data_IF_337974664801
#
_entry.id   IF_337974664801
#
_cell.length_a   1.000
_cell.length_b   1.000
_cell.length_c   1.000
_cell.angle_alpha   90.00
_cell.angle_beta   90.00
_cell.angle_gamma   90.00
#
_symmetry.space_group_name_H-M   'P 1'
#
loop_
_entity.id
_entity.type
_entity.pdbx_description
1 polymer ?
#
# COMPACT_ATOMS: atom_id res chain seq x y z
N UNK A 1 38.17 36.20 -23.74
CA UNK A 1 37.68 34.27 -23.89
C UNK A 1 37.38 34.73 -22.27
N UNK A 2 36.01 34.06 -22.31
CA UNK A 2 35.49 34.24 -21.17
C UNK A 2 35.77 32.28 -20.30
N UNK A 3 36.30 32.67 -19.61
CA UNK A 3 36.81 31.60 -18.89
C UNK A 3 35.20 30.78 -18.12
N UNK A 4 34.85 29.85 -18.75
CA UNK A 4 33.75 28.99 -17.90
C UNK A 4 33.94 27.90 -16.83
N UNK A 5 34.80 28.66 -15.38
CA UNK A 5 34.71 28.14 -14.07
C UNK A 5 33.68 27.08 -14.04
N UNK A 6 33.26 25.46 -14.58
CA UNK A 6 32.73 24.49 -14.34
C UNK A 6 32.97 23.90 -13.04
N UNK A 7 32.69 24.77 -11.78
CA UNK A 7 33.01 24.47 -10.71
C UNK A 7 32.05 22.97 -10.26
N UNK A 8 32.66 21.99 -10.88
CA UNK A 8 32.30 20.46 -10.36
C UNK A 8 31.68 20.34 -8.94
N UNK A 9 31.16 20.52 -9.04
CA UNK A 9 30.51 20.34 -7.08
C UNK A 9 30.82 18.51 -6.64
N UNK A 10 32.03 17.87 -6.37
CA UNK A 10 32.18 16.97 -6.07
C UNK A 10 31.04 16.65 -4.85
N UNK A 11 30.66 15.03 -5.27
CA UNK A 11 29.76 14.93 -4.35
C UNK A 11 30.25 14.57 -2.97
N UNK A 12 29.93 14.79 -1.67
CA UNK A 12 30.26 14.82 -0.89
C UNK A 12 31.06 13.00 -0.41
N UNK A 13 31.98 13.12 -0.61
CA UNK A 13 32.89 11.52 -0.08
C UNK A 13 31.72 10.90 0.95
N UNK A 14 31.76 10.00 0.78
CA UNK A 14 30.24 9.42 2.00
C UNK A 14 31.47 8.65 3.15
N UNK A 15 32.04 8.82 4.36
CA UNK A 15 32.91 8.08 4.97
C UNK A 15 32.14 6.63 4.94
N UNK A 16 33.13 5.68 4.62
CA UNK A 16 33.15 4.20 4.43
C UNK A 16 31.97 3.69 3.91
N UNK A 17 32.35 4.05 2.42
CA UNK A 17 31.57 4.02 1.36
C UNK A 17 32.34 3.46 0.49
N UNK A 18 32.15 2.33 -0.32
CA UNK A 18 33.11 1.95 -1.67
C UNK A 18 32.83 2.96 -2.59
N UNK A 19 34.10 2.57 -3.31
CA UNK A 19 34.23 4.33 -4.75
C UNK A 19 32.98 3.66 -5.65
N UNK A 20 32.36 5.38 -6.09
CA UNK A 20 31.49 5.17 -7.16
C UNK A 20 32.23 4.88 -8.58
N UNK A 21 31.52 4.36 -9.50
CA UNK A 21 31.99 4.56 -10.63
C UNK A 21 32.90 5.73 -11.47
N UNK A 22 31.95 6.79 -11.20
CA UNK A 22 32.90 8.17 -11.23
C UNK A 22 33.64 8.59 -10.44
N UNK A 23 34.06 7.70 -9.32
CA UNK A 23 35.05 8.29 -8.40
C UNK A 23 36.72 7.55 -9.17
N UNK A 24 36.34 6.04 -9.73
CA UNK A 24 36.78 5.04 -10.40
C UNK A 24 37.21 5.69 -11.59
N UNK A 25 36.31 6.27 -12.26
CA UNK A 25 36.78 7.35 -13.80
C UNK A 25 37.74 7.99 -13.60
N UNK A 26 37.61 9.38 -12.82
CA UNK A 26 38.48 9.75 -11.99
C UNK A 26 39.86 9.78 -11.80
N UNK A 27 39.92 8.37 -11.14
CA UNK A 27 41.05 8.00 -10.74
C UNK A 27 41.81 7.57 -11.91
N UNK A 28 41.00 6.98 -13.14
CA UNK A 28 41.68 6.44 -14.34
C UNK A 28 42.01 7.56 -14.99
N UNK A 29 41.43 8.98 -15.25
CA UNK A 29 41.98 10.39 -16.17
C UNK A 29 43.24 10.95 -15.09
N UNK A 30 43.52 10.80 -13.67
CA UNK A 30 44.28 11.57 -12.93
C UNK A 30 45.55 10.62 -13.12
N UNK A 31 45.53 9.34 -13.14
CA UNK A 31 46.31 8.49 -13.06
C UNK A 31 46.94 8.30 -14.58
N UNK A 32 46.44 8.62 -15.36
CA UNK A 32 46.99 8.76 -16.89
C UNK A 32 47.58 10.01 -16.96
N UNK A 33 47.33 11.38 -16.55
CA UNK A 33 47.94 12.55 -16.29
C UNK A 33 49.26 12.60 -15.18
N UNK A 34 49.66 11.66 -14.78
CA UNK A 34 50.98 10.98 -14.13
C UNK A 34 50.73 11.55 -12.20
N UNK A 35 49.21 11.91 -11.85
CA UNK A 35 49.30 11.94 -10.48
C UNK A 35 49.98 10.86 -9.83
N UNK A 36 50.62 11.57 -8.70
CA UNK A 36 50.22 9.90 -8.08
C UNK A 36 48.95 9.60 -6.68
N UNK A 37 49.51 8.59 -6.42
CA UNK A 37 48.13 7.89 -5.70
C UNK A 37 47.74 8.64 -4.50
N UNK A 38 48.80 9.45 -3.91
CA UNK A 38 48.40 9.93 -2.49
C UNK A 38 47.52 11.34 -3.27
N UNK A 39 48.30 12.10 -4.17
CA UNK A 39 48.01 13.24 -4.53
C UNK A 39 45.94 12.76 -5.06
N UNK A 40 45.59 12.05 -5.83
CA UNK A 40 44.55 11.49 -6.33
C UNK A 40 43.53 11.23 -5.18
N UNK A 41 44.41 10.35 -4.24
CA UNK A 41 43.33 10.34 -2.46
C UNK A 41 43.02 11.64 -2.07
N UNK A 42 43.91 12.00 -1.83
CA UNK A 42 43.92 14.05 -1.81
C UNK A 42 42.64 14.83 -2.90
N UNK A 43 42.60 14.81 -3.75
CA UNK A 43 41.81 15.32 -4.50
C UNK A 43 40.52 14.22 -4.29
N UNK A 44 40.12 13.20 -4.42
CA UNK A 44 39.07 12.74 -3.47
C UNK A 44 38.58 12.53 -2.20
N UNK A 45 38.65 13.04 -1.46
CA UNK A 45 39.08 13.00 0.17
C UNK A 45 38.54 11.42 0.48
N UNK A 46 40.02 10.56 0.14
CA UNK A 46 39.64 9.17 0.16
C UNK A 46 41.06 8.92 0.85
N UNK A 47 41.29 7.30 1.60
CA UNK A 47 42.33 6.96 2.33
C UNK A 47 43.74 7.05 0.91
N UNK A 48 44.52 6.73 1.21
CA UNK A 48 45.78 6.25 -0.18
C UNK A 48 45.74 4.97 -0.11
N UNK A 49 45.61 4.14 1.28
CA UNK A 49 45.12 2.95 0.40
C UNK A 49 43.65 2.02 -0.45
N UNK A 50 42.39 2.73 -0.27
CA UNK A 50 41.96 2.82 -0.97
C UNK A 50 41.82 3.03 -2.68
N UNK A 51 42.83 3.89 -2.80
CA UNK A 51 43.56 4.53 -3.92
C UNK A 51 44.28 3.06 -4.80
N UNK A 52 44.88 2.62 -3.57
CA UNK A 52 46.28 1.93 -4.10
C UNK A 52 45.83 0.35 -4.15
N UNK A 53 44.21 -0.01 -3.67
CA UNK A 53 43.18 -0.80 -3.76
C UNK A 53 42.62 -0.87 -5.14
N UNK A 54 41.82 -0.42 -5.53
CA UNK A 54 41.44 0.43 -6.08
C UNK A 54 42.11 -0.02 -7.62
N UNK A 55 43.62 0.98 -7.83
CA UNK A 55 44.30 0.49 -9.09
C UNK A 55 44.81 -1.01 -8.93
N UNK A 56 45.09 -1.71 -8.30
CA UNK A 56 45.78 -2.72 -8.14
C UNK A 56 44.68 -3.41 -8.58
N UNK A 57 43.85 -3.56 -8.31
CA UNK A 57 42.18 -4.30 -9.12
C UNK A 57 41.73 -4.30 -10.30
N UNK A 58 42.10 -2.59 -10.68
CA UNK A 58 41.36 -2.55 -12.00
C UNK A 58 42.78 -2.39 -13.22
N UNK A 59 44.22 -2.38 -12.43
CA UNK A 59 45.24 -2.50 -13.66
C UNK A 59 45.35 -3.88 -13.93
N UNK A 60 45.16 -3.79 -15.56
CA UNK A 60 45.60 -5.44 -16.51
C UNK A 60 46.69 -5.08 -17.50
N UNK A 61 47.45 -6.23 -17.82
CA UNK A 61 48.95 -6.28 -18.83
C UNK A 61 47.62 -5.97 -20.27
N UNK A 62 48.02 -4.84 -20.94
CA UNK A 62 47.74 -4.60 -22.28
C UNK A 62 48.86 -4.86 -22.81
N UNK A 63 48.56 -5.96 -24.28
CA UNK A 63 49.66 -5.79 -25.62
C UNK A 63 49.81 -4.65 -26.15
N UNK A 64 50.62 -4.09 -26.60
CA UNK A 64 51.05 -3.64 -27.64
C UNK A 64 52.06 -3.75 -28.70
N UNK A 65 51.51 -3.54 -29.91
CA UNK A 65 52.27 -4.50 -31.14
C UNK A 65 52.85 -3.23 -31.76
N UNK A 66 53.92 -3.31 -32.04
CA UNK A 66 54.56 -2.26 -33.22
C UNK A 66 54.90 -2.76 -34.44
N UNK A 67 54.95 -2.66 -35.57
CA UNK A 67 55.20 -3.12 -36.32
C UNK A 67 56.62 -1.79 -37.13
N UNK A 68 57.75 -2.34 -37.53
CA UNK A 68 58.83 -1.37 -38.04
C UNK A 68 59.73 -2.35 -38.88
N UNK A 69 60.54 -2.37 -40.37
CA UNK A 69 60.93 -2.56 -41.43
C UNK A 69 61.08 -4.15 -41.09
N UNK A 70 59.36 -4.79 -41.81
CA UNK A 70 58.85 -6.18 -41.62
C UNK A 70 59.14 -7.32 -40.40
N UNK A 71 59.09 -6.03 -38.95
CA UNK A 71 59.56 -6.84 -37.94
C UNK A 71 58.59 -6.68 -36.73
N UNK A 72 58.02 -7.09 -36.00
CA UNK A 72 57.36 -6.93 -34.97
C UNK A 72 57.54 -7.10 -33.82
N UNK A 73 57.50 -6.23 -33.03
CA UNK A 73 57.73 -5.98 -31.68
C UNK A 73 56.47 -6.11 -30.72
N UNK A 74 56.38 -7.02 -29.70
CA UNK A 74 55.43 -6.95 -28.82
C UNK A 74 56.18 -6.14 -27.51
N UNK A 75 55.29 -5.25 -27.20
CA UNK A 75 55.70 -5.12 -25.20
C UNK A 75 54.08 -5.00 -24.60
N UNK A 76 54.60 -4.92 -23.17
CA UNK A 76 53.53 -4.94 -22.28
C UNK A 76 53.36 -3.96 -21.35
N UNK A 77 52.34 -3.12 -21.18
CA UNK A 77 52.35 -2.04 -20.83
C UNK A 77 50.65 -2.34 -19.36
N UNK A 78 51.36 -1.82 -18.16
CA UNK A 78 50.36 -1.90 -17.23
C UNK A 78 49.46 -1.18 -16.98
N UNK A 79 48.34 -1.15 -17.59
CA UNK A 79 47.23 -0.31 -17.34
C UNK A 79 45.76 -0.08 -16.51
N UNK A 80 45.72 0.95 -15.47
CA UNK A 80 44.38 0.79 -14.69
C UNK A 80 43.28 1.21 -15.72
N UNK A 81 42.21 0.47 -15.26
CA UNK A 81 41.13 0.86 -15.94
C UNK A 81 39.63 0.76 -14.96
N UNK A 82 39.19 1.76 -15.15
CA UNK A 82 37.65 2.28 -14.22
C UNK A 82 36.67 0.94 -14.36
N UNK A 83 36.43 0.97 -15.59
CA UNK A 83 35.62 -0.46 -15.64
C UNK A 83 36.04 -1.92 -15.44
N UNK A 84 37.37 -2.34 -15.51
CA UNK A 84 37.89 -3.59 -14.98
C UNK A 84 37.97 -3.62 -13.26
N UNK A 85 38.11 -2.28 -12.54
CA UNK A 85 37.92 -1.89 -11.27
C UNK A 85 36.52 -2.30 -10.85
N UNK A 86 35.29 -1.53 -11.59
CA UNK A 86 33.81 -1.89 -11.45
C UNK A 86 33.69 -2.99 -11.57
N UNK A 87 33.95 -4.22 -12.27
CA UNK A 87 33.57 -5.44 -12.29
C UNK A 87 33.97 -5.96 -11.12
N UNK A 88 35.77 -5.97 -11.04
CA UNK A 88 35.73 -6.59 -10.14
C UNK A 88 35.28 -6.16 -8.46
N UNK A 89 34.51 -5.29 -8.42
CA UNK A 89 33.55 -4.56 -7.87
C UNK A 89 32.68 -5.39 -7.40
N UNK A 90 31.80 -5.18 -8.83
CA UNK A 90 30.68 -5.99 -9.01
C UNK A 90 30.04 -7.41 -8.18
N UNK A 91 31.28 -8.47 -9.02
CA UNK A 91 31.72 -9.66 -8.83
C UNK A 91 31.94 -9.95 -7.24
N UNK A 92 32.75 -9.04 -6.60
CA UNK A 92 33.15 -9.40 -5.19
C UNK A 92 31.65 -9.07 -4.66
N UNK A 93 31.01 -7.86 -5.02
CA UNK A 93 29.67 -7.34 -4.40
C UNK A 93 28.54 -8.88 -4.94
N UNK A 94 28.17 -8.99 -5.33
CA UNK A 94 27.26 -10.02 -5.52
C UNK A 94 27.77 -11.55 -4.85
N UNK A 95 28.95 -11.54 -4.32
CA UNK A 95 29.22 -12.79 -3.62
C UNK A 95 29.23 -12.32 -2.05
N UNK A 96 29.23 -11.35 -1.85
CA UNK A 96 28.44 -10.12 -0.62
C UNK A 96 27.06 -10.27 -0.22
N UNK A 97 26.96 -10.91 1.04
CA UNK A 97 25.24 -10.57 1.37
C UNK A 97 25.33 -12.06 2.11
N UNK A 98 23.79 -12.25 2.89
CA UNK A 98 22.98 -13.46 3.46
C UNK A 98 22.22 -13.38 1.80
N UNK A 99 22.23 -14.97 1.60
CA UNK A 99 21.45 -15.87 0.86
C UNK A 99 20.10 -14.87 1.01
N UNK A 100 19.46 -14.51 -0.21
CA UNK A 100 17.77 -14.25 -0.43
C UNK A 100 17.39 -15.13 -0.25
N UNK A 101 16.52 -14.63 1.00
CA UNK A 101 15.54 -15.37 1.86
C UNK A 101 13.97 -16.25 0.37
N UNK A 102 14.14 -15.32 -0.59
CA UNK A 102 13.27 -15.94 -1.64
C UNK A 102 14.12 -17.11 -2.08
N UNK A 103 14.83 -17.23 -2.38
CA UNK A 103 15.08 -18.65 -2.36
C UNK A 103 14.79 -19.85 -2.17
N UNK A 104 14.39 -19.80 -1.11
CA UNK A 104 14.41 -20.86 -0.01
C UNK A 104 13.42 -20.85 0.67
N UNK A 105 12.10 -20.56 -0.05
CA UNK A 105 10.55 -20.25 0.54
C UNK A 105 9.73 -20.29 -0.36
N UNK A 106 9.72 -21.02 -1.47
CA UNK A 106 9.09 -21.06 -2.76
C UNK A 106 7.92 -21.73 -2.23
N UNK A 107 7.22 -22.35 -1.37
CA UNK A 107 5.71 -22.71 -0.77
C UNK A 107 5.19 -21.23 -0.47
N UNK A 108 5.71 -20.56 0.56
CA UNK A 108 5.47 -19.67 1.06
C UNK A 108 5.04 -18.42 -0.28
N UNK A 109 6.15 -18.37 -1.19
CA UNK A 109 5.35 -17.51 -2.06
C UNK A 109 5.37 -17.74 -2.91
N UNK A 110 4.83 -19.30 -3.52
CA UNK A 110 3.75 -19.37 -3.56
C UNK A 110 1.61 -19.26 -3.41
N UNK A 111 2.38 -19.81 -2.34
CA UNK A 111 0.95 -19.04 -1.69
C UNK A 111 0.52 -17.90 -1.26
N UNK A 112 1.61 -17.23 -1.20
CA UNK A 112 0.91 -15.58 -1.12
C UNK A 112 0.87 -15.03 -2.46
N UNK A 113 1.35 -15.58 -3.60
CA UNK A 113 1.22 -15.47 -4.75
C UNK A 113 -0.76 -15.69 -5.28
N UNK A 114 -1.08 -16.92 -4.89
CA UNK A 114 -2.35 -17.16 -4.69
C UNK A 114 -3.09 -16.16 -3.92
N UNK A 115 -2.61 -15.78 -2.84
CA UNK A 115 -3.72 -14.93 -1.96
C UNK A 115 -4.24 -13.45 -2.27
N UNK A 116 -2.55 -13.10 -3.03
CA UNK A 116 -2.06 -11.88 -3.65
C UNK A 116 -3.38 -11.72 -5.31
N UNK A 117 -3.18 -11.91 -6.22
CA UNK A 117 -4.20 -12.38 -7.29
C UNK A 117 -5.57 -13.09 -7.32
N UNK A 118 -5.94 -13.88 -6.50
CA UNK A 118 -7.24 -14.92 -6.47
C UNK A 118 -7.84 -14.17 -5.47
N UNK A 119 -7.16 -14.18 -4.33
CA UNK A 119 -8.52 -13.72 -2.99
C UNK A 119 -7.92 -11.92 -3.12
N UNK A 120 -7.33 -11.77 -3.42
CA UNK A 120 -6.96 -9.66 -3.58
C UNK A 120 -6.30 -9.24 -2.17
N UNK A 121 -5.81 -10.03 -1.39
CA UNK A 121 -4.85 -9.71 -0.38
C UNK A 121 -4.08 -8.85 -0.45
N UNK A 122 -3.52 -8.41 0.18
CA UNK A 122 -2.39 -7.32 0.70
C UNK A 122 -1.33 -7.94 1.09
N UNK A 123 -0.04 -7.57 0.69
CA UNK A 123 1.00 -8.47 1.28
C UNK A 123 0.79 -8.20 2.69
N UNK A 124 0.65 -7.44 3.61
CA UNK A 124 0.62 -7.30 4.66
C UNK A 124 -0.35 -8.58 5.11
N UNK A 125 -1.60 -8.32 4.54
CA UNK A 125 -2.53 -8.95 5.22
C UNK A 125 -1.63 -10.76 4.92
N UNK A 126 -1.22 -11.04 3.84
CA UNK A 126 -0.93 -12.21 3.21
C UNK A 126 0.88 -12.73 4.75
N UNK A 127 1.49 -11.51 4.90
CA UNK A 127 2.58 -12.07 6.16
C UNK A 127 1.39 -11.99 7.40
N UNK A 128 1.14 -11.39 7.54
CA UNK A 128 0.35 -11.16 9.03
C UNK A 128 -0.46 -12.58 9.35
N UNK A 129 -1.26 -12.57 8.59
CA UNK A 129 -2.11 -14.01 8.71
C UNK A 129 -1.53 -15.63 8.54
N UNK A 130 -0.48 -15.37 8.23
CA UNK A 130 0.11 -16.25 7.76
C UNK A 130 1.55 -16.59 9.09
N UNK A 131 1.52 -15.21 9.93
CA UNK A 131 2.48 -15.64 11.06
C UNK A 131 1.12 -16.50 12.44
N UNK A 132 0.15 -15.25 12.22
CA UNK A 132 -0.70 -15.55 13.43
C UNK A 132 -1.16 -16.59 13.52
N UNK A 133 -1.31 -17.49 12.33
CA UNK A 133 -2.07 -18.49 12.28
C UNK A 133 -0.90 -20.01 12.41
N UNK A 134 0.42 -19.30 12.03
CA UNK A 134 1.16 -20.31 12.04
C UNK A 134 1.33 -21.52 10.95
N UNK A 135 1.04 -20.71 9.57
CA UNK A 135 1.11 -21.43 8.76
C UNK A 135 2.09 -21.62 7.98
N UNK A 136 3.04 -21.28 8.53
CA UNK A 136 4.85 -21.58 7.90
C UNK A 136 5.97 -21.69 9.25
N UNK A 137 6.52 -22.21 8.98
CA UNK A 137 7.73 -22.09 9.93
C UNK A 137 8.32 -20.38 10.18
N UNK A 138 8.60 -19.50 10.99
CA UNK A 138 8.70 -18.66 11.24
C UNK A 138 10.10 -17.57 10.94
N UNK A 139 11.21 -18.68 10.79
CA UNK A 139 12.09 -18.71 9.34
C UNK A 139 12.25 -18.81 8.31
N UNK A 140 11.10 -19.04 7.64
CA UNK A 140 10.21 -19.13 6.46
C UNK A 140 9.18 -17.65 5.86
N UNK A 141 8.54 -17.00 6.95
CA UNK A 141 7.72 -15.96 6.48
C UNK A 141 8.59 -14.84 6.54
N UNK A 142 8.54 -14.18 5.24
CA UNK A 142 9.58 -12.78 5.20
C UNK A 142 8.74 -11.65 6.36
N UNK A 143 9.75 -10.69 6.32
CA UNK A 143 8.63 -9.00 6.86
C UNK A 143 7.98 -8.92 5.33
N UNK A 144 6.79 -8.04 5.93
CA UNK A 144 6.24 -7.41 4.73
C UNK A 144 6.62 -6.09 3.74
N UNK A 145 8.01 -5.83 4.27
CA UNK A 145 8.26 -5.04 3.80
C UNK A 145 9.28 -6.17 2.55
N UNK A 146 9.84 -6.64 2.91
CA UNK A 146 10.41 -7.81 1.75
C UNK A 146 9.67 -8.02 1.18
N UNK A 147 8.77 -8.54 1.20
CA UNK A 147 7.51 -9.21 0.47
C UNK A 147 7.54 -8.02 -0.54
N UNK A 148 7.00 -6.50 -0.32
CA UNK A 148 7.10 -5.50 -1.07
C UNK A 148 7.65 -5.47 -1.40
N UNK A 149 9.37 -5.65 -1.17
CA UNK A 149 10.92 -5.21 -2.03
C UNK A 149 10.91 -6.48 -3.40
N UNK A 150 10.24 -7.55 -3.47
CA UNK A 150 10.45 -8.94 -3.93
C UNK A 150 9.39 -8.58 -5.11
N UNK A 151 8.07 -7.83 -4.69
CA UNK A 151 7.37 -7.44 -5.82
C UNK A 151 7.71 -6.38 -6.80
N UNK A 152 8.19 -5.33 -6.08
CA UNK A 152 8.88 -4.30 -6.77
C UNK A 152 10.08 -4.80 -7.41
N UNK A 153 10.54 -6.02 -7.81
CA UNK A 153 12.22 -6.34 -7.86
C UNK A 153 11.62 -7.34 -9.28
N UNK A 154 10.11 -7.79 -9.37
CA UNK A 154 9.63 -8.44 -10.06
C UNK A 154 10.23 -10.03 -9.95
N UNK A 155 10.43 -10.37 -8.49
CA UNK A 155 11.38 -11.61 -8.58
C UNK A 155 9.64 -12.59 -8.16
N UNK A 156 8.57 -12.11 -7.90
CA UNK A 156 7.06 -12.92 -7.14
C UNK A 156 6.18 -13.12 -9.13
N UNK A 157 5.19 -13.99 -8.86
CA UNK A 157 4.20 -13.44 -9.97
C UNK A 157 3.45 -12.35 -9.69
N UNK A 158 2.98 -12.14 -8.36
CA UNK A 158 2.24 -10.71 -8.21
C UNK A 158 3.18 -9.82 -8.99
N UNK A 159 2.70 -8.68 -9.15
CA UNK A 159 3.28 -7.31 -9.97
C UNK A 159 2.83 -6.37 -9.37
N UNK A 160 3.62 -5.40 -9.11
CA UNK A 160 2.68 -3.81 -8.74
C UNK A 160 1.76 -3.50 -9.29
N UNK A 161 1.18 -3.87 -10.67
CA UNK A 161 -0.15 -3.85 -11.33
C UNK A 161 -1.54 -4.23 -10.91
N UNK A 162 -0.80 -5.91 -10.10
CA UNK A 162 -2.00 -6.16 -9.25
C UNK A 162 -2.53 -5.48 -7.72
N UNK A 163 -1.71 -4.71 -7.53
CA UNK A 163 -1.81 -4.31 -5.86
C UNK A 163 -2.18 -2.81 -6.30
N UNK A 164 -4.06 -3.00 -6.12
CA UNK A 164 -4.59 -1.81 -6.02
C UNK A 164 -4.38 -0.74 -5.48
N UNK A 165 -3.68 -0.58 -4.13
CA UNK A 165 -3.18 0.82 -3.78
C UNK A 165 -2.23 0.99 -4.36
N UNK A 166 -1.07 0.31 -5.02
CA UNK A 166 0.25 0.93 -5.50
C UNK A 166 0.08 1.68 -6.70
N UNK A 167 -1.02 1.26 -7.84
CA UNK A 167 -0.95 2.04 -8.85
C UNK A 167 -2.01 3.22 -9.21
N UNK A 168 -2.39 3.91 -7.66
CA UNK A 168 -3.13 5.11 -7.66
C UNK A 168 -2.14 6.23 -7.62
N UNK A 169 -2.47 7.05 -9.09
CA UNK A 169 -1.90 8.41 -9.17
C UNK A 169 -2.67 9.18 -8.42
N UNK A 170 -1.91 10.09 -7.84
CA UNK A 170 -2.38 11.49 -6.40
C UNK A 170 -3.22 12.44 -7.58
N UNK A 171 -4.20 11.92 -7.98
CA UNK A 171 -5.63 13.21 -8.37
C UNK A 171 -5.07 14.30 -8.03
N UNK A 172 -4.50 15.86 -8.53
CA UNK A 172 -4.20 16.89 -8.47
C UNK A 172 -5.71 17.64 -7.93
N UNK A 173 -5.89 17.95 -6.59
CA UNK A 173 -6.79 19.19 -6.05
C UNK A 173 -7.88 19.71 -7.21
N UNK A 174 -8.74 18.76 -7.36
CA UNK A 174 -10.15 19.85 -7.51
C UNK A 174 -10.40 20.45 -6.45
N UNK A 175 -10.90 21.38 -6.55
CA UNK A 175 -11.63 22.20 -6.39
C UNK A 175 -12.81 21.60 -6.70
N UNK A 176 -13.21 21.05 -5.53
CA UNK A 176 -14.72 20.69 -5.38
C UNK A 176 -16.00 21.58 -4.83
N UNK A 177 -16.56 22.01 -5.79
CA UNK A 177 -17.44 23.24 -5.62
C UNK A 177 -18.42 23.20 -4.37
N UNK A 178 -18.60 23.57 -3.20
CA UNK A 178 -19.22 23.71 -1.93
C UNK A 178 -20.27 24.07 -2.33
N UNK A 179 -21.45 23.08 -2.21
CA UNK A 179 -22.55 23.17 -2.26
C UNK A 179 -23.33 23.10 -0.91
N UNK A 180 -23.97 23.85 -0.60
CA UNK A 180 -24.36 24.58 0.73
C UNK A 180 -25.86 23.71 1.31
N UNK A 181 -25.66 22.71 1.30
CA UNK A 181 -26.72 22.15 2.30
C UNK A 181 -27.04 22.57 3.29
N UNK A 182 -27.61 23.23 3.72
CA UNK A 182 -28.07 23.58 4.89
C UNK A 182 -29.28 22.99 6.09
N UNK A 183 -29.76 22.14 5.39
CA UNK A 183 -30.76 21.32 6.63
C UNK A 183 -30.21 20.37 7.58
N UNK A 184 -30.58 20.77 8.52
CA UNK A 184 -30.29 19.65 9.83
C UNK A 184 -31.39 18.71 10.03
N UNK A 185 -30.85 17.18 9.58
CA UNK A 185 -31.63 16.32 9.36
C UNK A 185 -32.11 15.57 10.69
N UNK A 186 -31.10 15.75 11.60
CA UNK A 186 -31.26 15.46 13.09
C UNK A 186 -30.44 15.87 14.07
N UNK A 187 -30.34 15.17 15.17
CA UNK A 187 -29.66 15.31 16.15
C UNK A 187 -28.16 15.29 15.63
N UNK A 188 -27.62 16.35 15.77
CA UNK A 188 -26.31 16.20 15.91
C UNK A 188 -25.22 15.56 16.25
N UNK A 189 -23.68 15.01 15.53
CA UNK A 189 -23.09 14.26 16.27
C UNK A 189 -22.18 15.12 17.39
N UNK A 190 -22.18 16.03 17.52
CA UNK A 190 -22.05 16.62 18.82
C UNK A 190 -22.50 16.64 20.15
N UNK A 191 -23.79 15.69 20.14
CA UNK A 191 -24.88 14.73 20.80
C UNK A 191 -24.34 13.77 21.05
N UNK A 192 -23.32 13.08 20.59
CA UNK A 192 -23.34 12.06 20.34
C UNK A 192 -22.39 11.56 21.71
N UNK A 193 -22.76 10.64 22.30
CA UNK A 193 -21.77 10.21 23.84
C UNK A 193 -20.37 10.03 23.22
N UNK A 194 -19.54 10.30 23.75
CA UNK A 194 -17.89 10.16 23.50
C UNK A 194 -17.70 8.63 23.66
N UNK A 195 -18.06 7.87 24.32
CA UNK A 195 -18.03 6.51 24.36
C UNK A 195 -17.96 5.70 22.68
N UNK A 196 -18.82 7.01 22.02
CA UNK A 196 -19.26 5.83 20.51
C UNK A 196 -17.68 6.28 19.82
N UNK A 197 -17.12 7.39 20.22
CA UNK A 197 -15.95 8.00 19.49
C UNK A 197 -15.03 6.77 19.50
N UNK A 198 -14.80 6.09 20.65
CA UNK A 198 -13.25 5.61 21.54
C UNK A 198 -13.85 3.94 20.31
N UNK A 199 -14.26 3.63 19.69
CA UNK A 199 -14.78 2.83 19.10
C UNK A 199 -14.65 1.29 19.66
N UNK A 200 -14.71 1.61 21.52
CA UNK A 200 -14.80 0.51 22.20
C UNK A 200 -15.70 -0.61 21.96
N UNK A 201 -17.10 0.26 22.42
CA UNK A 201 -18.61 -0.39 22.54
C UNK A 201 -19.06 -0.98 21.07
N UNK A 202 -19.61 -2.31 20.94
CA UNK A 202 -19.91 -2.96 19.98
C UNK A 202 -21.39 -2.37 19.94
N UNK A 203 -21.96 -2.20 18.42
CA UNK A 203 -23.81 -1.63 18.18
C UNK A 203 -23.45 -0.52 17.50
N UNK A 204 -22.78 0.29 17.39
CA UNK A 204 -22.59 1.26 17.25
C UNK A 204 -22.13 1.23 15.27
N UNK A 205 -23.31 1.94 14.55
CA UNK A 205 -23.02 1.70 13.33
C UNK A 205 -22.50 2.70 12.56
N UNK A 206 -22.35 3.01 11.13
CA UNK A 206 -21.94 4.33 10.37
C UNK A 206 -23.01 3.62 8.87
N UNK A 207 -23.49 4.50 8.54
CA UNK A 207 -24.44 4.40 7.08
C UNK A 207 -24.28 5.22 6.20
N UNK A 208 -23.97 4.57 4.53
CA UNK A 208 -23.55 5.30 3.71
C UNK A 208 -24.32 4.91 2.43
N UNK A 209 -23.76 5.55 1.52
CA UNK A 209 -24.40 4.96 0.33
C UNK A 209 -23.28 5.26 -0.88
N UNK A 210 -22.96 4.09 -1.34
CA UNK A 210 -21.84 3.90 -2.48
C UNK A 210 -22.32 3.70 -3.68
N UNK A 211 -22.15 4.89 -4.61
CA UNK A 211 -22.44 5.03 -6.18
C UNK A 211 -21.83 4.50 -7.11
N UNK A 212 -22.42 3.57 -8.18
CA UNK A 212 -21.77 3.50 -8.93
C UNK A 212 -21.93 4.05 -10.31
N UNK A 213 -22.54 4.39 -11.01
CA UNK A 213 -23.16 5.34 -12.61
C UNK A 213 -23.99 6.66 -11.36
N UNK A 214 -23.67 7.69 -11.95
CA UNK A 214 -24.00 9.00 -11.83
C UNK A 214 -25.78 9.79 -11.52
N UNK A 215 -26.23 8.35 -11.88
CA UNK A 215 -27.86 9.23 -12.55
C UNK A 215 -28.06 8.51 -10.76
N UNK A 216 -29.41 9.80 -10.74
CA UNK A 216 -30.07 9.47 -9.33
C UNK A 216 -31.15 8.55 -9.37
N UNK A 217 -31.65 7.79 -10.37
CA UNK A 217 -32.35 6.75 -10.39
C UNK A 217 -31.56 5.27 -10.39
N UNK A 218 -30.05 5.05 -10.84
CA UNK A 218 -29.45 4.36 -10.54
C UNK A 218 -29.56 3.59 -9.66
N UNK A 219 -29.34 2.15 -9.21
CA UNK A 219 -29.01 1.59 -8.01
C UNK A 219 -27.92 2.02 -7.10
N UNK A 220 -27.78 2.45 -5.75
CA UNK A 220 -27.10 2.20 -5.67
C UNK A 220 -26.45 1.25 -3.95
N UNK A 221 -25.58 1.03 -3.22
CA UNK A 221 -25.07 0.33 -2.88
C UNK A 221 -25.57 1.09 -1.48
N UNK A 222 -26.51 0.72 -0.59
CA UNK A 222 -26.50 1.44 1.19
C UNK A 222 -25.53 0.29 1.96
N UNK A 223 -24.47 0.98 2.76
CA UNK A 223 -23.58 0.16 3.43
C UNK A 223 -23.46 0.73 5.13
N UNK A 224 -23.26 -0.40 5.54
CA UNK A 224 -23.45 0.00 7.14
C UNK A 224 -22.07 -0.57 7.36
N UNK A 225 -21.28 0.25 8.34
CA UNK A 225 -20.21 -0.88 8.84
C UNK A 225 -20.74 -0.06 10.44
N UNK A 226 -20.02 -1.79 10.99
CA UNK A 226 -19.83 -1.39 12.48
C UNK A 226 -18.85 -1.24 13.17
N UNK A 227 -18.84 -0.11 14.16
CA UNK A 227 -17.28 0.49 14.35
C UNK A 227 -16.29 -0.18 15.24
N UNK A 228 -16.81 -0.69 15.99
CA UNK A 228 -15.75 -1.97 16.96
C UNK A 228 -15.39 -2.78 15.73
N UNK A 229 -15.61 -3.53 15.31
CA UNK A 229 -15.54 -4.71 14.16
C UNK A 229 -15.40 -4.65 12.99
N UNK A 230 -15.73 -3.30 12.63
CA UNK A 230 -15.43 -3.20 10.85
C UNK A 230 -16.41 -4.09 10.17
N UNK A 231 -17.42 -4.42 10.38
CA UNK A 231 -18.16 -5.96 9.90
C UNK A 231 -19.18 -4.71 9.08
N UNK A 232 -19.38 -5.41 7.57
CA UNK A 232 -19.73 -4.30 6.87
C UNK A 232 -21.58 -5.52 6.63
N UNK A 233 -22.63 -4.61 6.02
CA UNK A 233 -23.47 -4.78 5.27
C UNK A 233 -23.76 -4.35 4.29
N UNK A 234 -24.00 -4.81 3.12
CA UNK A 234 -24.32 -4.07 1.56
C UNK A 234 -25.38 -4.43 1.67
N UNK A 235 -26.43 -3.28 0.63
CA UNK A 235 -27.60 -3.65 0.80
C UNK A 235 -27.70 -3.18 -0.78
N UNK A 236 -28.33 -3.37 -1.92
CA UNK A 236 -28.83 -3.08 -3.44
C UNK A 236 -30.24 -2.29 -3.04
N UNK A 237 -30.07 -1.36 -3.47
CA UNK A 237 -31.26 -0.31 -3.19
C UNK A 237 -31.88 0.32 -4.41
N UNK A 238 -33.31 0.96 -4.89
CA UNK A 238 -33.21 0.80 -6.22
C UNK A 238 -32.70 2.71 -6.49
N UNK A 239 -32.27 2.95 -5.52
CA UNK A 239 -31.78 4.79 -6.16
C UNK A 239 -31.20 5.17 -4.62
N UNK A 240 -30.70 6.71 -4.76
CA UNK A 240 -30.32 7.41 -3.85
C UNK A 240 -30.80 8.21 -3.44
N UNK A 241 -32.37 7.74 -3.22
CA UNK A 241 -33.74 8.46 -2.70
C UNK A 241 -34.26 7.90 -0.93
N UNK A 242 -34.85 9.01 -0.39
CA UNK A 242 -35.58 8.25 1.74
C UNK A 242 -35.76 7.07 1.71
N UNK A 243 -37.05 7.07 0.55
CA UNK A 243 -37.85 5.52 0.27
C UNK A 243 -36.88 4.57 -0.08
N UNK A 244 -35.91 4.58 -1.25
CA UNK A 244 -34.97 3.70 -1.34
C UNK A 244 -34.30 2.93 0.10
N UNK A 245 -33.38 4.26 0.63
CA UNK A 245 -33.00 3.79 1.65
C UNK A 245 -34.18 3.06 2.98
N UNK A 246 -35.34 3.60 3.20
CA UNK A 246 -36.36 3.04 4.03
C UNK A 246 -36.32 1.32 3.77
N UNK A 247 -37.22 1.35 2.54
CA UNK A 247 -37.40 -0.02 1.96
C UNK A 247 -35.63 -1.03 2.25
N UNK A 248 -34.63 -0.35 1.84
CA UNK A 248 -33.20 -1.40 2.42
C UNK A 248 -33.15 -1.21 4.16
N UNK A 249 -33.64 -0.34 4.92
CA UNK A 249 -34.18 -0.59 6.10
C UNK A 249 -34.89 -1.86 6.73
N UNK A 250 -35.67 -1.07 6.23
CA UNK A 250 -37.01 -2.57 6.62
C UNK A 250 -36.87 -3.93 6.33
N UNK A 251 -35.91 -4.22 5.04
CA UNK A 251 -35.43 -5.10 4.97
C UNK A 251 -34.68 -6.12 5.68
N UNK A 252 -33.85 -4.98 6.31
CA UNK A 252 -32.54 -5.33 7.12
C UNK A 252 -32.93 -5.49 8.65
N UNK A 253 -34.46 -4.81 8.93
CA UNK A 253 -35.09 -5.13 10.10
C UNK A 253 -35.52 -6.21 10.15
N UNK A 254 -36.26 -6.60 9.19
CA UNK A 254 -36.90 -7.80 8.60
C UNK A 254 -36.05 -9.46 8.88
N UNK A 255 -35.13 -8.92 8.37
CA UNK A 255 -33.40 -10.12 8.20
C UNK A 255 -32.93 -10.51 9.51
N UNK A 256 -32.83 -8.77 10.55
CA UNK A 256 -32.03 -9.56 11.16
C UNK A 256 -32.45 -8.93 13.10
N UNK A 257 -33.90 -8.69 12.74
CA UNK A 257 -34.30 -8.27 13.97
C UNK A 257 -33.98 -7.26 14.41
N UNK A 258 -33.24 -5.97 14.25
CA UNK A 258 -32.85 -4.82 14.69
C UNK A 258 -32.80 -4.62 15.56
N UNK A 259 -32.32 -5.59 16.38
CA UNK A 259 -32.43 -5.79 18.50
C UNK A 259 -31.31 -4.55 18.31
N UNK A 260 -31.93 -3.90 19.66
CA UNK A 260 -31.11 -2.97 20.01
C UNK A 260 -29.67 -2.99 20.38
N UNK A 261 -29.56 -4.18 21.25
CA UNK A 261 -28.48 -4.90 21.22
C UNK A 261 -27.44 -4.75 20.33
N UNK A 262 -27.70 -4.68 19.00
CA UNK A 262 -26.91 -4.94 17.89
C UNK A 262 -26.61 -3.86 16.96
N UNK A 263 -27.97 -2.84 17.32
CA UNK A 263 -27.73 -1.65 16.46
C UNK A 263 -28.49 -0.42 17.86
N UNK A 264 -27.63 -0.08 18.42
CA UNK A 264 -27.07 1.01 19.80
C UNK A 264 -27.60 2.14 18.93
N UNK A 265 -27.08 2.49 17.84
CA UNK A 265 -26.50 3.74 17.26
C UNK A 265 -26.57 3.85 15.61
N UNK A 266 -27.16 4.56 14.77
CA UNK A 266 -26.68 4.76 13.40
C UNK A 266 -26.22 6.51 13.64
N UNK A 267 -24.64 6.24 12.84
CA UNK A 267 -24.33 7.79 12.48
C UNK A 267 -24.24 7.35 10.69
N UNK A 268 -25.21 9.00 10.46
CA UNK A 268 -25.09 9.11 8.72
C UNK A 268 -24.39 10.80 8.30
N UNK A 269 -24.09 10.78 7.41
CA UNK A 269 -24.20 12.14 6.82
C UNK A 269 -25.17 12.86 6.77
N UNK A 270 -25.42 14.03 6.37
CA UNK A 270 -26.21 14.79 6.34
C UNK A 270 -26.94 14.82 5.17
N UNK A 271 -26.89 13.74 4.30
CA UNK A 271 -27.21 13.59 2.67
C UNK A 271 -28.71 13.80 2.79
N UNK A 272 -29.42 13.89 1.52
CA UNK A 272 -31.01 14.20 1.59
C UNK A 272 -31.56 12.78 1.54
N UNK A 273 -30.78 11.92 0.98
CA UNK A 273 -31.25 10.04 1.22
C UNK A 273 -31.26 10.13 2.34
N UNK A 274 -30.85 10.64 3.29
CA UNK A 274 -30.84 10.00 4.73
C UNK A 274 -32.10 10.37 5.90
N UNK A 275 -33.02 11.71 4.55
CA UNK A 275 -33.68 12.77 5.72
C UNK A 275 -34.75 12.02 6.77
N UNK A 276 -34.77 10.75 6.36
CA UNK A 276 -36.44 10.12 7.14
C UNK A 276 -35.55 9.12 8.15
N UNK A 277 -33.74 9.06 7.99
CA UNK A 277 -33.65 8.12 9.11
C UNK A 277 -33.87 8.73 10.96
N UNK A 278 -34.51 9.73 10.72
CA UNK A 278 -34.73 10.16 12.25
C UNK A 278 -36.26 9.60 12.81
N UNK A 279 -36.98 9.06 11.71
CA UNK A 279 -38.02 8.27 12.25
C UNK A 279 -37.75 6.83 13.09
N UNK A 280 -36.50 6.18 12.29
CA UNK A 280 -36.15 5.43 13.50
C UNK A 280 -35.91 5.80 14.62
N UNK A 281 -35.99 6.96 15.22
CA UNK A 281 -35.01 7.12 16.58
C UNK A 281 -35.75 6.41 17.78
N UNK A 282 -37.29 5.55 17.57
CA UNK A 282 -37.73 4.91 18.77
C UNK A 282 -37.00 4.02 18.92
N UNK A 283 -36.02 3.19 17.95
CA UNK A 283 -35.83 1.92 17.73
C UNK A 283 -34.02 1.93 17.78
N UNK A 284 -33.55 2.86 17.67
CA UNK A 284 -31.72 3.24 17.41
C UNK A 284 -31.73 4.74 17.40
N UNK A 285 -30.66 5.23 18.48
CA UNK A 285 -29.95 6.47 18.15
C UNK A 285 -29.45 6.63 17.10
N UNK A 286 -30.47 7.98 16.67
CA UNK A 286 -29.49 8.30 15.24
C UNK A 286 -29.26 9.31 15.48
N UNK A 287 -27.58 9.99 15.21
CA UNK A 287 -26.87 11.06 14.54
C UNK A 287 -25.95 11.34 13.11
N UNK A 288 -26.31 12.89 13.15
CA UNK A 288 -25.95 13.56 12.10
C UNK A 288 -24.70 13.72 11.68
N UNK A 289 -23.28 13.80 10.73
CA UNK A 289 -22.30 14.49 10.68
C UNK A 289 -22.21 15.76 10.06
N UNK A 290 -21.75 16.58 10.67
CA UNK A 290 -21.54 18.08 10.02
C UNK A 290 -21.74 18.00 8.87
N UNK A 291 -22.40 19.11 8.09
CA UNK A 291 -21.85 19.34 6.57
C UNK A 291 -20.21 19.63 6.30
N UNK A 292 -19.70 18.89 5.20
CA UNK A 292 -18.42 18.97 4.39
C UNK A 292 -17.11 18.09 5.59
N UNK A 293 -17.72 17.42 6.80
CA UNK A 293 -17.06 17.05 7.70
C UNK A 293 -16.35 15.18 7.23
N UNK A 294 -16.10 15.04 6.16
CA UNK A 294 -15.78 13.40 6.05
C UNK A 294 -14.96 12.52 6.84
N UNK A 295 -13.91 13.08 7.70
CA UNK A 295 -13.41 12.92 8.18
C UNK A 295 -13.88 12.04 9.76
N UNK A 296 -15.24 12.72 10.42
CA UNK A 296 -15.99 12.05 11.15
C UNK A 296 -16.73 10.71 11.00
N UNK A 297 -16.68 10.28 9.61
CA UNK A 297 -16.86 8.90 9.17
C UNK A 297 -15.54 8.24 8.16
N UNK A 298 -14.45 8.32 9.33
CA UNK A 298 -12.63 7.48 8.65
C UNK A 298 -12.85 5.89 8.75
N UNK A 299 -14.51 5.83 8.93
CA UNK A 299 -14.34 4.10 8.50
C UNK A 299 -14.95 3.57 7.39
N UNK A 300 -16.28 4.76 6.70
CA UNK A 300 -16.84 4.10 5.42
C UNK A 300 -15.97 4.37 4.70
N UNK A 301 -14.89 5.27 4.61
CA UNK A 301 -14.04 5.62 3.30
C UNK A 301 -13.45 4.22 2.97
N UNK A 302 -12.67 3.86 3.98
CA UNK A 302 -11.76 2.97 4.13
C UNK A 302 -12.35 1.83 3.61
N UNK A 303 -13.59 0.92 4.00
CA UNK A 303 -14.58 -0.06 3.53
C UNK A 303 -14.71 0.54 2.01
N UNK A 304 -15.74 1.46 1.57
CA UNK A 304 -15.31 2.22 0.42
C UNK A 304 -14.40 1.50 -0.84
N UNK A 305 -13.07 2.25 -0.10
CA UNK A 305 -11.78 1.34 -0.97
C UNK A 305 -11.93 -0.15 -1.35
N UNK A 306 -12.37 -0.97 -0.58
CA UNK A 306 -12.65 -2.16 -0.63
C UNK A 306 -13.97 -2.53 -1.12
N UNK A 307 -14.52 -1.84 -1.37
CA UNK A 307 -16.05 -2.23 -2.10
C UNK A 307 -15.12 -2.07 -4.09
N UNK A 308 -14.80 -0.77 -4.06
CA UNK A 308 -13.82 -0.43 -5.79
C UNK A 308 -12.70 -1.61 -6.17
N UNK A 309 -12.38 -2.21 -4.90
CA UNK A 309 -11.50 -3.56 -5.86
C UNK A 309 -12.85 -4.30 -7.07
N UNK A 310 -13.85 -4.44 -6.16
CA UNK A 310 -14.91 -5.06 -7.60
C UNK A 310 -15.32 -4.52 -8.09
N UNK A 311 -15.99 -3.06 -7.69
CA UNK A 311 -16.87 -2.12 -8.51
C UNK A 311 -16.33 -1.36 -8.76
N UNK A 312 -15.88 -0.84 -9.53
CA UNK A 312 -15.03 0.40 -10.35
C UNK A 312 -16.20 1.72 -10.01
N UNK A 313 -15.92 2.85 -10.36
CA UNK A 313 -16.56 3.78 -10.03
C UNK A 313 -16.86 4.14 -11.71
N UNK A 314 -18.09 4.43 -11.76
CA UNK A 314 -18.91 4.52 -12.89
C UNK A 314 -19.52 3.46 -13.63
N UNK A 315 -19.41 2.39 -13.30
CA UNK A 315 -19.76 0.79 -13.26
C UNK A 315 -21.62 1.06 -13.28
N UNK A 316 -22.25 0.55 -13.59
CA UNK A 316 -23.79 0.47 -13.47
C UNK A 316 -24.24 -0.52 -12.75
N UNK A 317 -24.80 0.14 -11.48
CA UNK A 317 -25.39 -1.16 -10.47
C UNK A 317 -26.36 -1.96 -10.79
N UNK A 318 -27.02 -1.77 -11.95
CA UNK A 318 -28.29 -2.52 -12.47
C UNK A 318 -27.17 -3.72 -12.62
N UNK A 319 -26.74 -4.14 -13.45
CA UNK A 319 -26.13 -5.49 -14.02
C UNK A 319 -25.10 -6.11 -12.88
N UNK A 320 -24.89 -5.36 -11.87
CA UNK A 320 -24.56 -6.33 -10.55
C UNK A 320 -25.55 -7.05 -9.84
N UNK A 321 -25.32 -8.48 -9.87
CA UNK A 321 -26.02 -9.44 -9.25
C UNK A 321 -25.71 -9.47 -7.54
N UNK A 322 -27.53 -9.76 -6.91
CA UNK A 322 -27.31 -9.70 -5.43
C UNK A 322 -26.06 -10.39 -5.01
N UNK A 323 -26.21 -11.81 -5.60
CA UNK A 323 -25.34 -12.88 -5.16
C UNK A 323 -23.37 -11.93 -5.32
N UNK A 324 -23.38 -11.33 -6.73
CA UNK A 324 -21.90 -10.89 -6.25
C UNK A 324 -22.10 -9.77 -5.26
N UNK A 325 -22.71 -9.08 -4.79
CA UNK A 325 -22.81 -8.42 -3.40
C UNK A 325 -22.54 -9.27 -2.77
N UNK A 326 -23.22 -10.13 -2.29
CA UNK A 326 -23.08 -11.11 -1.19
C UNK A 326 -21.74 -11.69 -1.09
N UNK A 327 -20.82 -11.91 -2.49
CA UNK A 327 -19.86 -12.39 -2.71
C UNK A 327 -18.62 -11.43 -2.20
N UNK A 328 -18.81 -10.46 -2.73
CA UNK A 328 -17.93 -9.05 -2.26
C UNK A 328 -18.13 -8.88 -0.36
N UNK A 329 -19.51 -8.82 0.23
CA UNK A 329 -19.33 -8.53 1.24
C UNK A 329 -19.00 -9.76 2.11
N UNK A 330 -18.82 -10.82 1.78
CA UNK A 330 -17.90 -11.76 2.85
C UNK A 330 -16.66 -11.80 2.42
N UNK A 331 -16.13 -11.56 1.11
CA UNK A 331 -14.95 -11.18 1.06
C UNK A 331 -14.56 -10.16 1.86
N UNK A 332 -15.27 -8.68 1.88
CA UNK A 332 -14.67 -7.86 2.85
C UNK A 332 -14.65 -8.31 4.34
N UNK A 333 -15.57 -9.06 4.79
CA UNK A 333 -15.71 -9.43 6.14
C UNK A 333 -15.23 -10.80 6.77
N UNK A 334 -14.51 -11.14 5.44
CA UNK A 334 -13.23 -12.79 5.81
C UNK A 334 -12.02 -12.05 5.46
N UNK A 335 -11.79 -10.73 5.03
CA UNK A 335 -10.47 -10.24 5.07
C UNK A 335 -9.64 -10.12 6.26
N UNK A 336 -8.28 -10.75 6.37
CA UNK A 336 -7.64 -10.39 7.75
C UNK A 336 -7.23 -9.03 7.60
N UNK A 337 -7.42 -7.95 9.12
CA UNK A 337 -7.44 -7.06 9.07
C UNK A 337 -5.92 -6.90 10.35
N UNK A 338 -5.00 -6.62 10.32
CA UNK A 338 -3.74 -5.80 11.04
C UNK A 338 -4.82 -5.59 12.08
N UNK A 339 -5.24 -4.21 12.50
CA UNK A 339 -6.32 -3.74 13.68
C UNK A 339 -6.58 -4.89 14.31
N UNK A 340 -7.19 -6.23 14.03
CA UNK A 340 -7.67 -7.51 14.62
C UNK A 340 -6.48 -8.45 14.83
N UNK A 341 -5.18 -7.96 14.87
CA UNK A 341 -4.56 -9.09 15.20
C UNK A 341 -4.42 -9.73 13.59
N UNK A 342 -4.54 -9.72 12.50
CA UNK A 342 -4.88 -10.64 11.46
C UNK A 342 -6.34 -11.99 11.41
N UNK A 343 -7.10 -11.44 12.79
CA UNK A 343 -8.56 -11.47 12.86
C UNK A 343 -9.32 -11.29 11.39
N UNK A 344 -10.55 -11.88 11.07
CA UNK A 344 -11.56 -11.01 10.09
C UNK A 344 -12.40 -10.42 11.30
N UNK A 345 -12.92 -8.92 10.17
CA UNK A 345 -14.62 -8.80 10.81
C UNK A 345 -15.28 -9.64 11.07
N UNK A 346 -15.86 -10.52 10.61
CA UNK A 346 -16.60 -11.86 10.79
C UNK A 346 -16.28 -12.38 12.21
N UNK A 347 -14.90 -13.15 12.40
CA UNK A 347 -14.46 -13.40 13.39
C UNK A 347 -15.23 -12.48 14.59
N UNK A 348 -14.85 -11.21 14.62
CA UNK A 348 -14.64 -9.83 15.84
C UNK A 348 -16.27 -10.23 15.99
N UNK A 349 -16.73 -10.00 15.07
CA UNK A 349 -18.69 -9.32 14.95
C UNK A 349 -19.39 -10.80 15.33
N UNK A 350 -19.24 -12.37 15.42
CA UNK A 350 -19.62 -13.12 15.95
C UNK A 350 -19.08 -12.90 17.70
N UNK A 351 -18.02 -12.99 17.62
CA UNK A 351 -17.13 -13.03 18.91
C UNK A 351 -18.25 -12.26 19.91
N UNK A 352 -18.91 -10.87 19.18
CA UNK A 352 -19.53 -9.76 20.25
C UNK A 352 -21.09 -10.45 20.56
N UNK A 353 -21.43 -10.93 19.21
CA UNK A 353 -22.48 -11.26 19.23
C UNK A 353 -23.29 -12.56 19.96
N UNK A 354 -22.11 -13.58 20.41
CA UNK A 354 -22.09 -14.52 20.95
C UNK A 354 -22.03 -14.28 22.50
N UNK A 355 -21.12 -12.84 23.27
CA UNK A 355 -21.08 -12.36 24.49
C UNK A 355 -22.58 -11.67 24.46
N UNK A 356 -23.28 -11.15 23.79
CA UNK A 356 -24.47 -11.09 24.07
C UNK A 356 -25.73 -12.17 24.26
N UNK A 357 -25.31 -13.19 23.51
CA UNK A 357 -26.55 -14.19 23.79
C UNK A 357 -26.32 -15.39 24.83
N UNK A 358 -24.99 -14.77 25.42
CA UNK A 358 -24.50 -15.63 26.91
C UNK A 358 -24.69 -14.88 28.03
N UNK A 359 -25.24 -13.74 28.00
CA UNK A 359 -26.29 -12.88 28.86
C UNK A 359 -27.62 -13.66 29.05
#
# INVERSE_FOLDING_TARGET
>A
MTHINYTIKFTESKKNSYLSLHEMSLIQAWNLDGNSNREIARRLNRAPQTINNAIKKGTVKQKRIIKSNNKTYTYYDEKYFALTNYEVYKSNRSSCGKRPKYIDIDEFLKWADHKMLKDKWSPDACVGYAKANRLFPSSEIPSTKSLYNWINKSLMKTKNIDLLEKVKRRNKNSMRRTRQNKKKLGISIEERPDKIQTREEFGHWEIDTVIGKKKKTDPVLLTLVERKTRYEKLIKIHGKTPNAVDLGLKFLKDKTQLNKEIFKSITSDNGSEFSSLSELAEYVDIYFCHPYTSWERGTSECQHKLIRRFIQKDTSLEEVSKEKIYRINEWMNNLPRKIFNYKSAKEKFIKEIKKLKSI
#
